data_IF_020639165177
#
_entry.id   IF_020639165177
#
_cell.length_a   1.000
_cell.length_b   1.000
_cell.length_c   1.000
_cell.angle_alpha   90.00
_cell.angle_beta   90.00
_cell.angle_gamma   90.00
#
_symmetry.space_group_name_H-M   'P 1'
#
loop_
_entity.id
_entity.type
_entity.pdbx_description
1 polymer ?
#
# COMPACT_ATOMS: atom_id res chain seq x y z
N UNK A 1 3.96 2.34 -6.14
CA UNK A 1 5.19 1.65 -7.42
C UNK A 1 5.34 0.10 -7.73
N UNK A 2 5.98 -0.60 -6.79
CA UNK A 2 5.85 -2.04 -6.74
C UNK A 2 4.80 -2.78 -7.34
N UNK A 3 3.52 -2.33 -5.99
CA UNK A 3 2.72 -3.16 -6.04
C UNK A 3 1.51 -2.35 -7.87
N UNK A 4 2.05 -1.25 -8.39
CA UNK A 4 1.35 -1.27 -9.94
C UNK A 4 1.89 -1.66 -10.68
N UNK A 5 3.70 -2.07 -10.77
CA UNK A 5 4.26 -3.03 -11.49
C UNK A 5 3.71 -4.58 -11.60
N UNK A 6 3.68 -4.94 -10.00
CA UNK A 6 3.11 -6.52 -10.06
C UNK A 6 1.46 -6.81 -10.74
N UNK A 7 0.96 -5.93 -10.22
CA UNK A 7 -0.59 -6.13 -10.76
C UNK A 7 -0.54 -6.27 -12.12
N UNK A 8 0.41 -5.06 -12.96
CA UNK A 8 0.16 -5.16 -14.30
C UNK A 8 0.75 -6.47 -15.12
N UNK A 9 1.99 -7.24 -14.47
CA UNK A 9 2.85 -8.60 -14.72
C UNK A 9 1.45 -10.00 -14.42
N UNK A 10 0.20 -9.04 -13.59
CA UNK A 10 -0.50 -10.18 -13.59
C UNK A 10 -0.59 -10.75 -12.28
N UNK A 11 0.25 -10.61 -11.21
CA UNK A 11 0.09 -10.90 -9.51
C UNK A 11 -0.94 -10.41 -9.00
N UNK A 12 -1.58 -11.12 -8.15
CA UNK A 12 -2.70 -10.92 -6.57
C UNK A 12 -1.52 -10.18 -5.59
N UNK A 13 -1.96 -8.73 -5.68
CA UNK A 13 -1.31 -8.04 -4.65
C UNK A 13 -1.76 -7.16 -3.63
N UNK A 14 -1.36 -7.25 -2.15
CA UNK A 14 -2.24 -6.32 -0.90
C UNK A 14 -0.52 -5.96 -0.69
N UNK A 15 -1.52 -4.83 -0.06
CA UNK A 15 -0.89 -3.52 0.75
C UNK A 15 -1.49 -3.18 2.40
N UNK A 16 -0.30 -3.65 3.04
CA UNK A 16 -0.80 -3.64 4.41
C UNK A 16 -0.14 -2.18 4.51
N UNK A 17 -0.83 -1.13 5.24
CA UNK A 17 -0.85 0.60 5.57
C UNK A 17 -1.13 0.44 7.22
N UNK A 18 -0.17 0.63 7.92
CA UNK A 18 -0.34 0.74 9.39
C UNK A 18 -1.22 1.73 9.84
N UNK A 19 -1.67 2.78 8.99
CA UNK A 19 -2.35 4.14 9.26
C UNK A 19 -3.43 3.81 8.24
N UNK A 20 -4.58 5.25 8.69
CA UNK A 20 -6.08 4.98 8.61
C UNK A 20 -5.63 5.54 6.78
N UNK A 21 -4.97 5.88 5.87
CA UNK A 21 -4.95 6.27 4.02
C UNK A 21 -3.65 5.59 3.61
N UNK A 22 -3.89 5.11 2.59
CA UNK A 22 -2.26 4.75 2.04
C UNK A 22 -1.48 6.14 1.66
N UNK A 23 -0.16 6.01 0.96
CA UNK A 23 0.31 6.74 0.69
C UNK A 23 1.58 7.73 1.59
N UNK A 24 1.46 7.03 2.61
CA UNK A 24 2.78 7.58 3.33
C UNK A 24 3.06 8.90 3.95
N UNK A 25 4.28 9.17 3.82
CA UNK A 25 4.74 11.01 3.73
C UNK A 25 4.23 11.72 3.00
N UNK A 26 3.90 11.22 1.82
CA UNK A 26 2.86 11.91 1.02
C UNK A 26 1.28 12.32 1.42
N UNK A 27 1.25 11.66 1.76
CA UNK A 27 -0.16 12.02 3.04
C UNK A 27 -0.19 12.68 4.38
N UNK A 28 0.77 12.25 5.02
CA UNK A 28 0.79 12.17 6.51
C UNK A 28 2.17 13.15 6.99
N UNK A 29 2.87 13.74 5.57
CA UNK A 29 4.59 14.48 6.38
C UNK A 29 4.42 15.35 5.22
N UNK A 30 4.11 15.40 3.88
CA UNK A 30 3.95 16.37 3.17
C UNK A 30 2.75 17.68 3.15
N UNK A 31 3.03 18.73 3.39
CA UNK A 31 2.15 19.86 3.64
C UNK A 31 1.27 19.72 1.95
N UNK A 32 -0.28 20.33 2.49
CA UNK A 32 -1.02 20.48 1.33
C UNK A 32 -0.51 21.21 0.07
N UNK A 33 -0.32 22.97 0.54
CA UNK A 33 0.44 23.86 -0.20
C UNK A 33 1.37 23.31 -1.17
N UNK A 34 1.79 22.13 -1.07
CA UNK A 34 2.99 21.86 -1.65
C UNK A 34 2.58 20.59 -2.28
N UNK A 35 1.78 19.41 -1.78
CA UNK A 35 1.14 18.66 -2.30
C UNK A 35 0.11 18.81 -2.28
N UNK A 36 -0.98 18.62 -3.30
CA UNK A 36 -2.15 18.50 -3.07
C UNK A 36 -2.83 17.23 -2.89
N UNK A 37 -3.05 16.45 -1.48
CA UNK A 37 -3.70 15.46 -0.76
C UNK A 37 -4.74 14.28 -2.17
N UNK A 38 -5.25 15.02 -3.09
CA UNK A 38 -6.14 14.73 -3.91
C UNK A 38 -5.37 13.63 -5.14
N UNK A 39 -4.25 14.27 -5.20
CA UNK A 39 -3.21 13.71 -6.16
C UNK A 39 -2.62 12.47 -6.14
N UNK A 40 -2.70 12.07 -4.31
CA UNK A 40 -2.25 10.95 -4.05
C UNK A 40 -3.34 10.38 -3.83
N UNK A 41 -4.67 10.69 -3.18
CA UNK A 41 -5.72 9.52 -3.37
C UNK A 41 -6.00 9.31 -4.98
N UNK A 42 -6.09 9.80 -6.06
CA UNK A 42 -6.13 9.33 -7.13
C UNK A 42 -5.01 8.23 -7.53
N UNK A 43 -4.01 7.78 -7.29
CA UNK A 43 -2.71 7.37 -7.55
C UNK A 43 -3.23 6.29 -7.00
N UNK A 44 -3.46 6.25 -5.53
CA UNK A 44 -3.84 5.30 -4.65
C UNK A 44 -5.49 4.32 -5.54
N UNK A 45 -6.64 4.97 -5.62
CA UNK A 45 -7.82 5.01 -6.32
C UNK A 45 -7.42 4.06 -7.49
N UNK A 46 -6.26 4.82 -8.33
CA UNK A 46 -5.81 3.77 -9.51
C UNK A 46 -5.39 2.25 -9.07
N UNK A 47 -4.35 2.38 -8.38
CA UNK A 47 -3.83 1.22 -7.65
C UNK A 47 -5.13 0.13 -7.77
N UNK A 48 -6.02 0.43 -6.74
CA UNK A 48 -7.54 -0.08 -6.15
C UNK A 48 -8.25 -0.74 -7.15
N UNK A 49 -8.56 0.28 -8.57
CA UNK A 49 -9.14 0.03 -9.38
C UNK A 49 -8.42 -0.88 -10.61
N UNK A 50 -7.07 -1.47 -10.80
CA UNK A 50 -6.32 -2.36 -11.17
C UNK A 50 -6.45 -3.55 -10.32
N UNK A 51 -6.79 -3.33 -8.49
CA UNK A 51 -7.04 -4.86 -8.67
C UNK A 51 -6.04 -5.22 -7.41
N UNK A 52 -5.46 -4.02 -6.86
CA UNK A 52 -4.56 -3.95 -5.50
C UNK A 52 -5.22 -3.91 -4.68
N UNK A 53 -5.27 -4.82 -4.04
CA UNK A 53 -5.89 -5.07 -2.38
C UNK A 53 -5.89 -3.58 -1.39
N UNK A 54 -5.90 -2.81 -0.89
CA UNK A 54 -5.35 -2.54 0.38
C UNK A 54 -6.13 -2.77 1.65
N UNK A 55 -5.01 -2.84 2.55
CA UNK A 55 -5.21 -3.42 4.24
C UNK A 55 -4.82 -2.31 5.21
N UNK A 56 -5.46 -1.33 5.07
CA UNK A 56 -5.10 -0.05 6.21
C UNK A 56 -5.67 -0.67 7.52
N UNK A 57 -4.55 0.53 8.54
CA UNK A 57 -4.69 0.31 10.42
C UNK A 57 -4.42 -1.19 10.57
N UNK A 58 -3.54 -1.64 9.83
CA UNK A 58 -2.67 -3.54 10.20
C UNK A 58 -1.24 -2.77 10.06
N UNK A 59 -0.66 -2.98 11.27
CA UNK A 59 0.82 -3.16 11.52
C UNK A 59 1.23 -4.21 11.39
N UNK A 60 1.96 -4.51 9.83
CA UNK A 60 3.03 -5.55 9.39
C UNK A 60 4.24 -5.69 10.75
N UNK A 61 4.81 -7.06 11.03
CA UNK A 61 5.11 -7.12 12.48
C UNK A 61 4.64 -7.27 13.65
N UNK A 62 3.03 -6.59 13.83
CA UNK A 62 2.85 -6.51 15.09
C UNK A 62 1.41 -7.11 15.14
N UNK A 63 0.50 -6.59 13.89
CA UNK A 63 -0.79 -7.25 14.41
C UNK A 63 -1.12 -8.30 13.33
N UNK A 64 0.16 -8.33 12.21
CA UNK A 64 0.48 -9.58 11.33
C UNK A 64 1.77 -9.80 11.46
N UNK A 65 1.95 -10.64 11.99
CA UNK A 65 3.53 -11.45 12.01
C UNK A 65 4.10 -11.53 10.57
N UNK A 66 5.62 -11.12 10.59
CA UNK A 66 6.07 -11.16 8.52
C UNK A 66 6.06 -12.72 8.92
N UNK A 67 6.25 -13.70 9.63
CA UNK A 67 6.82 -15.11 9.50
C UNK A 67 5.35 -15.40 8.67
N UNK A 68 4.58 -14.81 9.37
CA UNK A 68 2.57 -15.40 8.95
C UNK A 68 2.58 -14.78 6.98
N UNK A 69 2.89 -13.97 7.05
CA UNK A 69 3.12 -13.43 5.82
C UNK A 69 3.90 -14.09 4.52
N UNK A 70 5.37 -14.00 5.07
CA UNK A 70 6.09 -15.40 4.10
C UNK A 70 5.24 -16.59 4.19
N UNK A 71 4.48 -16.99 4.51
CA UNK A 71 3.59 -18.50 4.94
C UNK A 71 2.43 -18.28 4.03
N UNK A 72 2.13 -16.93 3.74
CA UNK A 72 0.78 -16.81 3.50
C UNK A 72 1.07 -16.16 1.68
N UNK A 73 2.13 -15.76 1.64
CA UNK A 73 2.47 -14.67 0.14
C UNK A 73 3.70 -15.52 -0.29
N UNK A 74 3.62 -15.58 -1.98
CA UNK A 74 4.78 -16.21 -2.73
C UNK A 74 5.80 -15.13 -2.51
N UNK A 75 6.02 -14.26 -2.19
CA UNK A 75 6.63 -12.57 -2.09
C UNK A 75 6.27 -12.00 -0.99
N UNK A 76 7.19 -11.33 0.09
CA UNK A 76 7.11 -10.17 0.89
C UNK A 76 8.30 -8.96 0.34
N UNK A 77 7.51 -7.95 -0.11
CA UNK A 77 8.09 -6.89 -0.07
C UNK A 77 8.39 -5.72 0.80
N UNK A 78 9.00 -5.08 1.61
CA UNK A 78 9.35 -4.14 2.60
C UNK A 78 9.43 -2.68 2.34
N UNK A 79 8.97 -1.64 2.68
CA UNK A 79 9.08 -0.49 1.84
C UNK A 79 8.25 0.82 2.47
#
# INVERSE_FOLDING_TARGET
TVAGDLILLGHSVTVFEALHQAGGVLVYGIPEFRLPKAIVRREVELLENLGVEFRLDTIAGRTRPVDELVREYDAVFIG
#
